data_IF_655481158629
#
_entry.id   IF_655481158629
#
_cell.length_a   1.000
_cell.length_b   1.000
_cell.length_c   1.000
_cell.angle_alpha   90.00
_cell.angle_beta   90.00
_cell.angle_gamma   90.00
#
_symmetry.space_group_name_H-M   'P 1'
#
loop_
_entity.id
_entity.type
_entity.pdbx_description
1 polymer ?
#
# COMPACT_ATOMS: atom_id res chain seq x y z
N UNK A 1 2.67 13.63 -43.80
CA UNK A 1 2.44 15.17 -42.81
C UNK A 1 1.25 15.03 -42.03
N UNK A 2 0.63 13.84 -41.28
CA UNK A 2 -0.89 14.57 -41.01
C UNK A 2 -0.68 15.14 -39.79
N UNK A 3 -1.06 16.29 -39.44
CA UNK A 3 -1.35 17.32 -38.42
C UNK A 3 -2.45 16.96 -37.43
N UNK A 4 -1.99 16.07 -36.43
CA UNK A 4 -3.32 16.36 -35.08
C UNK A 4 -3.89 17.37 -34.88
N UNK A 5 -4.84 17.19 -34.82
CA UNK A 5 -5.67 18.51 -34.00
C UNK A 5 -6.19 18.50 -32.73
N UNK A 6 -5.14 19.80 -31.91
CA UNK A 6 -5.70 19.20 -30.38
C UNK A 6 -6.87 20.30 -30.36
N UNK A 7 -7.86 19.51 -29.90
CA UNK A 7 -9.30 20.18 -29.53
C UNK A 7 -8.69 20.58 -28.14
N UNK A 8 -8.90 21.99 -27.26
CA UNK A 8 -9.02 22.41 -26.37
C UNK A 8 -10.20 23.33 -26.73
N UNK A 9 -11.13 22.02 -25.46
CA UNK A 9 -12.18 22.52 -24.97
C UNK A 9 -12.01 23.13 -24.04
N UNK A 10 -12.14 24.52 -24.03
CA UNK A 10 -11.88 25.94 -23.24
C UNK A 10 -13.64 25.81 -22.19
N UNK A 11 -13.85 24.97 -21.49
CA UNK A 11 -14.49 24.96 -20.01
C UNK A 11 -14.42 26.57 -19.45
N UNK A 12 -14.97 27.24 -19.59
CA UNK A 12 -15.41 28.31 -18.25
C UNK A 12 -15.59 27.97 -17.29
N UNK A 13 -14.66 27.43 -16.30
CA UNK A 13 -15.19 27.26 -14.87
C UNK A 13 -15.30 28.46 -14.21
N UNK A 14 -16.50 28.50 -13.50
CA UNK A 14 -16.72 29.89 -12.47
C UNK A 14 -15.71 29.80 -11.78
N UNK A 15 -15.04 30.69 -11.55
CA UNK A 15 -13.97 30.70 -10.05
C UNK A 15 -15.08 31.28 -9.08
N UNK A 16 -15.36 30.19 -8.02
CA UNK A 16 -15.76 30.69 -6.46
C UNK A 16 -14.76 30.86 -6.14
N UNK A 17 -14.32 32.71 -6.07
CA UNK A 17 -13.21 33.13 -4.58
C UNK A 17 -13.66 32.80 -3.67
N UNK A 18 -13.01 32.24 -3.01
CA UNK A 18 -12.85 32.03 -1.36
C UNK A 18 -11.68 32.71 -1.41
N UNK A 19 -11.70 33.73 -1.14
CA UNK A 19 -10.34 34.36 -0.65
C UNK A 19 -10.25 34.35 0.98
N UNK A 20 -9.35 33.86 0.87
CA UNK A 20 -8.76 33.34 2.64
C UNK A 20 -7.27 33.61 1.90
N UNK A 21 -6.22 34.64 2.72
CA UNK A 21 -5.12 34.62 2.49
C UNK A 21 -4.15 34.58 1.07
N UNK A 22 -5.22 35.02 0.49
CA UNK A 22 -4.45 35.49 -1.25
C UNK A 22 -4.29 34.06 -2.25
N UNK A 23 -4.64 32.59 -1.34
CA UNK A 23 -3.99 31.74 -2.27
C UNK A 23 -5.20 31.51 -2.81
N UNK A 24 -5.14 30.77 -4.29
CA UNK A 24 -6.35 30.29 -5.10
C UNK A 24 -6.00 29.09 -6.05
N UNK A 25 -6.55 28.08 -5.53
CA UNK A 25 -6.78 26.88 -6.37
C UNK A 25 -6.59 26.80 -8.05
N UNK A 26 -6.13 26.76 -8.84
CA UNK A 26 -5.95 26.56 -10.31
C UNK A 26 -5.80 25.43 -11.07
N UNK A 27 -6.30 25.60 -12.13
CA UNK A 27 -6.94 24.37 -13.24
C UNK A 27 -5.59 23.34 -13.00
N UNK A 28 -5.44 22.45 -13.10
CA UNK A 28 -4.65 21.06 -12.95
C UNK A 28 -5.10 20.94 -14.68
N UNK A 29 -3.60 20.15 -15.53
CA UNK A 29 -3.55 20.04 -16.83
C UNK A 29 -2.59 18.66 -16.61
N UNK A 30 -2.63 17.62 -17.80
CA UNK A 30 -2.31 16.41 -17.47
C UNK A 30 -1.86 15.78 -18.95
N UNK A 31 -0.75 15.50 -18.93
CA UNK A 31 -0.37 15.05 -20.38
C UNK A 31 -0.74 13.45 -20.40
N UNK A 32 -0.51 12.72 -21.80
CA UNK A 32 -1.04 11.24 -21.70
C UNK A 32 -1.80 10.91 -21.30
N UNK A 33 -1.80 9.96 -20.68
CA UNK A 33 -2.79 8.87 -19.60
C UNK A 33 -2.86 9.30 -18.30
N UNK A 34 -2.17 10.54 -17.92
CA UNK A 34 -2.38 10.72 -16.43
C UNK A 34 -3.60 11.22 -16.45
N UNK A 35 -4.06 11.42 -15.15
CA UNK A 35 -5.47 12.27 -14.39
C UNK A 35 -4.87 13.31 -14.19
N UNK A 36 -5.91 13.99 -14.69
CA UNK A 36 -5.57 16.16 -13.78
C UNK A 36 -5.95 15.87 -12.32
N UNK A 37 -6.77 14.73 -12.10
CA UNK A 37 -7.70 14.79 -11.10
C UNK A 37 -6.51 14.29 -9.39
N UNK A 38 -5.39 13.44 -9.92
CA UNK A 38 -4.39 12.85 -9.42
C UNK A 38 -3.57 14.64 -8.63
N UNK A 39 -4.00 15.43 -9.13
CA UNK A 39 -3.12 16.65 -8.59
C UNK A 39 -4.06 17.64 -8.18
N UNK A 40 -3.47 18.52 -7.09
CA UNK A 40 -4.13 20.02 -6.91
C UNK A 40 -3.11 20.83 -6.69
N UNK A 41 -3.52 21.81 -7.89
CA UNK A 41 -2.05 23.03 -7.66
C UNK A 41 -2.89 24.55 -7.13
N UNK A 42 -2.45 25.20 -6.61
CA UNK A 42 -2.76 26.75 -6.10
C UNK A 42 -1.65 27.75 -6.20
N UNK A 43 -2.21 28.95 -6.91
CA UNK A 43 -1.33 30.15 -6.47
C UNK A 43 -1.44 30.74 -5.48
N UNK A 44 0.21 31.63 -4.77
CA UNK A 44 -0.22 32.41 -3.24
C UNK A 44 0.92 33.19 -3.79
N UNK A 45 0.61 33.97 -2.38
CA UNK A 45 2.27 35.02 -2.27
C UNK A 45 2.01 36.08 -3.24
N UNK A 46 0.92 36.57 -3.61
CA UNK A 46 0.97 37.45 -4.99
C UNK A 46 1.43 39.15 -4.78
N UNK A 47 2.31 39.55 -5.41
CA UNK A 47 3.19 40.97 -5.40
C UNK A 47 2.97 41.56 -6.80
N UNK A 48 3.23 43.12 -6.64
CA UNK A 48 2.58 44.08 -7.22
C UNK A 48 3.55 45.56 -7.22
N UNK A 49 3.72 46.01 -8.63
CA UNK A 49 4.90 47.72 -8.66
C UNK A 49 3.92 48.00 -9.58
N UNK A 50 4.81 49.40 -10.00
CA UNK A 50 4.00 50.24 -10.87
C UNK A 50 5.22 51.56 -10.70
N UNK A 51 5.43 52.31 -11.55
CA UNK A 51 6.86 53.36 -12.06
C UNK A 51 7.68 52.54 -13.12
N UNK A 52 8.25 53.41 -13.63
CA UNK A 52 9.47 53.21 -14.78
C UNK A 52 10.90 53.12 -14.22
N UNK A 53 10.79 51.99 -12.99
CA UNK A 53 11.79 51.49 -12.45
C UNK A 53 12.31 49.69 -12.68
N UNK A 54 13.61 49.42 -12.58
CA UNK A 54 13.90 47.51 -12.84
C UNK A 54 12.70 47.33 -11.41
N UNK A 55 12.25 46.11 -11.50
CA UNK A 55 11.52 45.21 -10.43
C UNK A 55 12.11 43.88 -10.73
N UNK A 56 12.56 43.16 -9.65
CA UNK A 56 12.58 41.80 -9.08
C UNK A 56 12.09 41.27 -8.35
N UNK A 57 11.92 39.75 -8.26
CA UNK A 57 10.66 39.77 -7.25
C UNK A 57 11.49 37.65 -7.81
N UNK A 58 11.34 36.87 -6.21
CA UNK A 58 11.74 36.16 -6.48
C UNK A 58 10.40 34.83 -6.43
N UNK A 59 11.05 33.67 -7.20
CA UNK A 59 9.72 32.75 -7.66
C UNK A 59 9.55 31.55 -7.38
N UNK A 60 8.87 30.60 -6.14
CA UNK A 60 8.93 29.80 -5.49
C UNK A 60 8.04 28.81 -5.94
N UNK A 61 8.26 27.62 -6.63
CA UNK A 61 7.35 26.01 -6.88
C UNK A 61 8.01 24.95 -5.70
N UNK A 62 6.83 25.31 -5.50
CA UNK A 62 6.90 24.18 -3.96
C UNK A 62 5.88 22.27 -4.39
N UNK A 63 6.58 21.36 -4.64
CA UNK A 63 5.30 20.18 -4.72
C UNK A 63 5.45 19.61 -3.40
N UNK A 64 4.21 19.26 -3.08
CA UNK A 64 4.26 18.47 -2.24
C UNK A 64 3.63 17.01 -2.28
N UNK A 65 4.37 16.12 -2.47
CA UNK A 65 4.16 14.41 -2.62
C UNK A 65 2.93 13.89 -2.00
N UNK A 66 2.21 12.84 -1.91
CA UNK A 66 1.89 11.93 -0.69
C UNK A 66 2.38 10.82 -1.51
N UNK A 67 2.66 10.09 0.25
CA UNK A 67 2.91 8.60 -0.99
C UNK A 67 1.60 7.88 -1.44
N UNK A 68 2.16 6.83 -2.16
CA UNK A 68 1.56 5.81 -3.09
C UNK A 68 1.59 4.46 -2.93
N UNK A 69 0.85 3.46 -2.89
CA UNK A 69 0.91 1.78 -2.59
C UNK A 69 0.47 1.43 -3.65
N UNK A 70 1.03 0.69 -4.27
CA UNK A 70 0.38 -0.28 -5.48
C UNK A 70 1.01 -1.95 -4.60
N UNK A 71 0.00 -2.71 -4.42
CA UNK A 71 -0.01 -4.43 -3.64
C UNK A 71 -0.31 -5.46 -4.84
N UNK A 72 -0.05 -6.20 -4.77
CA UNK A 72 -0.55 -7.50 -5.58
C UNK A 72 -0.32 -8.71 -4.40
N UNK A 73 -1.28 -9.77 -3.95
CA UNK A 73 -1.27 -11.08 -3.60
C UNK A 73 -1.63 -12.10 -4.63
N UNK A 74 -0.72 -13.08 -4.83
CA UNK A 74 -1.07 -14.33 -5.44
C UNK A 74 -2.18 -15.28 -5.59
N UNK A 75 -2.65 -15.01 -4.38
CA UNK A 75 -3.42 -15.82 -4.06
C UNK A 75 -4.08 -15.78 -1.80
N UNK A 76 -4.67 -15.84 -1.15
CA UNK A 76 -5.41 -15.83 0.05
C UNK A 76 -5.89 -16.67 0.62
N UNK A 77 -5.19 -18.18 -0.12
CA UNK A 77 -5.93 -19.49 0.70
C UNK A 77 -4.70 -20.43 0.19
N UNK A 78 -4.05 -21.16 1.17
CA UNK A 78 -3.92 -22.42 1.09
C UNK A 78 -4.88 -23.77 1.15
N UNK A 79 -5.05 -24.85 0.40
CA UNK A 79 -5.68 -25.96 0.42
C UNK A 79 -4.87 -27.21 0.55
N UNK A 80 -4.96 -28.01 1.34
CA UNK A 80 -3.93 -28.91 1.80
C UNK A 80 -4.38 -30.80 1.20
N UNK A 81 -4.14 -31.22 0.92
CA UNK A 81 -5.06 -32.54 0.33
C UNK A 81 -4.25 -33.64 1.05
N UNK A 82 -3.73 -34.35 2.05
CA UNK A 82 -3.01 -35.07 3.01
C UNK A 82 -3.81 -36.62 2.87
N UNK A 83 -2.64 -37.16 2.23
CA UNK A 83 -2.92 -38.72 2.32
C UNK A 83 -2.81 -39.80 3.48
N UNK A 84 -1.85 -38.81 4.07
CA UNK A 84 -0.62 -39.62 5.07
C UNK A 84 -0.44 -38.85 6.50
N UNK A 85 -0.39 -39.70 7.64
CA UNK A 85 0.61 -38.29 8.41
C UNK A 85 1.77 -37.89 7.82
N UNK A 86 2.66 -36.97 8.22
CA UNK A 86 3.57 -36.06 7.69
C UNK A 86 3.95 -35.54 8.17
N UNK A 87 4.83 -34.32 8.01
CA UNK A 87 4.76 -32.75 7.79
C UNK A 87 5.35 -32.43 6.46
N UNK A 88 5.00 -31.18 6.19
CA UNK A 88 4.80 -31.03 5.11
C UNK A 88 5.02 -29.69 4.69
N UNK A 89 5.69 -28.98 3.80
CA UNK A 89 5.38 -27.43 3.36
C UNK A 89 5.30 -26.87 1.99
N UNK A 90 4.87 -26.22 1.71
CA UNK A 90 4.55 -25.70 0.04
C UNK A 90 4.61 -24.55 -0.29
N UNK A 91 5.05 -23.96 -1.84
CA UNK A 91 5.49 -22.85 -2.30
C UNK A 91 3.84 -22.23 -1.79
N UNK A 92 4.39 -21.02 -2.21
CA UNK A 92 3.81 -20.25 -1.36
C UNK A 92 2.86 -18.77 -2.26
N UNK A 93 2.36 -18.11 -1.16
CA UNK A 93 1.68 -17.28 -1.25
C UNK A 93 2.31 -15.49 -1.85
N UNK A 94 3.00 -15.18 -3.51
CA UNK A 94 3.58 -14.41 -3.71
C UNK A 94 2.97 -12.64 -3.43
N UNK A 95 4.42 -12.03 -2.88
CA UNK A 95 3.27 -10.83 -2.47
C UNK A 95 4.48 -9.61 -3.38
N UNK A 96 3.63 -8.56 -4.10
CA UNK A 96 4.28 -7.67 -4.41
C UNK A 96 4.01 -6.15 -3.83
N UNK A 97 5.24 -5.25 -3.91
CA UNK A 97 4.74 -3.63 -3.03
C UNK A 97 5.41 -3.11 -3.67
N UNK A 98 5.27 -1.78 -4.44
CA UNK A 98 5.50 -0.73 -4.89
C UNK A 98 5.07 0.54 -3.73
N UNK A 99 5.83 1.34 -3.71
CA UNK A 99 5.54 2.90 -2.91
C UNK A 99 6.75 3.77 -2.65
N UNK A 100 6.18 4.88 -2.83
CA UNK A 100 7.49 5.65 -2.00
C UNK A 100 7.36 6.33 -0.60
N UNK A 101 7.34 5.69 -0.14
CA UNK A 101 7.18 5.99 1.40
C UNK A 101 6.88 3.89 2.22
N UNK A 102 6.98 4.30 3.45
CA UNK A 102 7.61 3.15 4.35
C UNK A 102 5.96 2.54 4.39
N UNK A 103 5.98 1.25 4.08
CA UNK A 103 5.09 -0.15 4.54
C UNK A 103 5.50 -0.57 5.83
N UNK A 104 4.48 -1.00 6.23
CA UNK A 104 4.10 -1.81 7.63
C UNK A 104 3.08 -2.85 7.08
N UNK A 105 3.67 -4.26 7.05
CA UNK A 105 2.68 -5.40 7.27
C UNK A 105 2.35 -6.17 8.64
N UNK A 106 1.08 -6.02 9.09
CA UNK A 106 0.92 -6.99 10.14
C UNK A 106 0.30 -8.37 9.99
N UNK A 107 0.31 -9.05 11.27
CA UNK A 107 -0.18 -10.50 11.21
C UNK A 107 -1.16 -10.37 12.11
N UNK A 108 -2.54 -11.02 11.71
CA UNK A 108 -3.55 -10.91 13.46
C UNK A 108 -4.36 -12.66 13.26
N UNK A 109 -5.00 -12.79 14.06
CA UNK A 109 -5.59 -14.01 14.20
C UNK A 109 -5.25 -15.36 13.56
N UNK A 110 -3.92 -15.21 13.31
CA UNK A 110 -3.68 -16.26 12.82
C UNK A 110 -3.53 -17.80 13.95
N UNK A 111 -3.49 -19.11 13.62
CA UNK A 111 -3.62 -20.06 14.30
C UNK A 111 -3.39 -21.50 14.00
N UNK A 112 -3.61 -22.42 14.83
CA UNK A 112 -3.57 -23.67 13.79
C UNK A 112 -4.75 -24.53 13.77
N UNK A 113 -4.57 -24.59 11.79
CA UNK A 113 -6.30 -25.23 11.67
C UNK A 113 -6.90 -26.53 12.50
N UNK A 114 -8.15 -25.85 13.04
CA UNK A 114 -9.09 -26.63 14.10
C UNK A 114 -9.66 -27.62 12.66
N UNK A 115 -10.04 -28.37 13.72
CA UNK A 115 -11.83 -29.56 12.84
C UNK A 115 -12.77 -28.89 12.65
N UNK A 116 -13.24 -29.10 11.90
CA UNK A 116 -14.22 -28.02 11.03
C UNK A 116 -15.49 -28.70 11.58
N UNK A 117 -15.99 -29.90 11.83
CA UNK A 117 -17.02 -30.28 12.53
C UNK A 117 -16.88 -31.90 12.78
N UNK A 118 -17.92 -31.54 13.66
CA UNK A 118 -18.28 -32.95 14.64
C UNK A 118 -16.91 -32.68 15.50
N UNK A 119 -16.63 -34.01 16.14
CA UNK A 119 -15.62 -34.75 17.37
C UNK A 119 -14.11 -35.01 17.01
N UNK A 120 -12.70 -34.80 17.46
CA UNK A 120 -12.12 -35.23 16.65
C UNK A 120 -10.94 -36.04 17.84
N UNK A 121 -10.18 -36.75 17.28
CA UNK A 121 -9.12 -37.17 18.69
C UNK A 121 -8.17 -36.44 18.98
N UNK A 122 -7.55 -35.84 18.00
CA UNK A 122 -6.90 -34.62 17.93
C UNK A 122 -7.21 -33.73 16.95
N UNK A 123 -8.12 -32.17 17.93
CA UNK A 123 -8.71 -31.27 16.97
C UNK A 123 -7.76 -30.26 16.08
N UNK A 124 -6.38 -30.64 16.41
CA UNK A 124 -5.80 -29.23 15.46
C UNK A 124 -4.46 -30.11 14.47
N UNK A 125 -4.39 -29.48 13.86
CA UNK A 125 -2.84 -29.73 13.11
C UNK A 125 -2.56 -28.18 12.94
N UNK A 126 -0.87 -28.80 13.73
CA UNK A 126 0.16 -27.76 13.77
C UNK A 126 0.45 -27.13 12.40
N UNK A 127 0.77 -25.88 12.26
CA UNK A 127 1.02 -25.41 11.69
C UNK A 127 2.39 -24.01 11.73
N UNK A 128 2.76 -23.94 10.93
CA UNK A 128 4.00 -22.72 10.68
C UNK A 128 4.06 -21.73 9.27
N UNK A 129 4.27 -20.90 9.38
CA UNK A 129 4.86 -19.80 8.39
C UNK A 129 6.43 -19.46 8.35
N UNK A 130 6.96 -18.98 7.06
CA UNK A 130 8.20 -18.68 6.65
C UNK A 130 8.17 -17.51 5.52
N UNK A 131 8.99 -16.26 5.23
CA UNK A 131 9.44 -15.80 4.27
C UNK A 131 10.60 -16.08 3.39
N UNK A 132 10.60 -16.07 2.37
CA UNK A 132 11.60 -16.73 1.75
C UNK A 132 11.03 -16.91 -0.21
N UNK A 133 11.96 -16.71 -1.04
CA UNK A 133 12.00 -17.00 -2.63
C UNK A 133 11.90 -17.76 -3.37
N UNK A 134 12.43 -18.63 -2.47
CA UNK A 134 12.70 -20.06 -3.01
C UNK A 134 12.56 -21.00 -1.43
N UNK A 135 12.48 -22.42 -1.88
CA UNK A 135 12.43 -23.40 -0.93
C UNK A 135 13.75 -23.92 -0.12
N UNK A 136 14.78 -23.65 -0.41
CA UNK A 136 15.78 -24.09 0.08
C UNK A 136 15.86 -22.46 1.17
N UNK A 137 15.42 -21.35 0.66
CA UNK A 137 15.40 -20.17 1.69
C UNK A 137 14.89 -20.51 3.64
N UNK A 138 13.49 -20.97 3.11
CA UNK A 138 12.89 -21.59 3.64
C UNK A 138 13.22 -23.17 4.96
N UNK A 139 13.50 -23.76 4.20
CA UNK A 139 13.75 -25.13 4.54
C UNK A 139 14.87 -24.89 5.77
N UNK A 140 15.99 -24.33 5.68
CA UNK A 140 16.92 -23.72 6.57
C UNK A 140 16.44 -22.68 7.29
N UNK A 141 15.58 -22.31 7.06
CA UNK A 141 14.99 -20.90 7.41
C UNK A 141 14.24 -20.60 8.65
N UNK A 142 13.83 -19.72 9.31
CA UNK A 142 13.18 -19.41 10.50
C UNK A 142 11.66 -19.38 10.17
N UNK A 143 10.95 -20.81 10.91
CA UNK A 143 9.56 -20.95 10.90
C UNK A 143 8.63 -20.68 12.04
N UNK A 144 8.22 -19.59 11.90
CA UNK A 144 7.06 -18.63 12.87
C UNK A 144 6.07 -19.72 13.37
N UNK A 145 6.04 -19.75 14.31
CA UNK A 145 4.60 -20.40 14.78
C UNK A 145 3.26 -19.43 14.34
N UNK A 146 1.88 -20.39 14.34
CA UNK A 146 0.84 -18.46 14.68
C UNK A 146 1.01 -17.99 15.61
N UNK A 147 1.13 -17.77 16.98
CA UNK A 147 1.38 -17.29 17.54
C UNK A 147 2.53 -15.89 17.72
N UNK A 148 3.92 -17.09 16.95
CA UNK A 148 5.10 -15.74 17.01
C UNK A 148 4.75 -15.09 15.68
N UNK A 149 3.93 -15.59 14.62
CA UNK A 149 3.21 -14.52 13.76
C UNK A 149 2.92 -13.61 14.19
N UNK A 150 1.79 -13.60 14.61
CA UNK A 150 1.03 -12.30 14.94
C UNK A 150 1.54 -11.51 15.56
N UNK A 151 2.76 -11.91 16.40
CA UNK A 151 3.66 -11.20 17.41
C UNK A 151 4.86 -10.19 15.71
N UNK A 152 4.67 -10.13 15.09
CA UNK A 152 5.57 -10.04 13.96
C UNK A 152 5.19 -8.60 13.26
N UNK A 153 5.71 -7.62 12.80
CA UNK A 153 5.88 -6.66 12.01
C UNK A 153 6.64 -6.45 11.13
N UNK A 154 6.91 -6.58 9.58
CA UNK A 154 7.10 -6.34 8.48
C UNK A 154 7.52 -5.52 8.07
N UNK A 155 8.79 -4.72 8.21
CA UNK A 155 8.80 -3.02 7.68
C UNK A 155 9.48 -3.03 6.09
N UNK A 156 9.15 -2.32 5.56
CA UNK A 156 9.64 -1.91 4.52
C UNK A 156 9.97 -0.60 4.45
N UNK A 157 11.14 0.52 4.97
CA UNK A 157 10.98 1.09 4.48
C UNK A 157 11.35 1.95 3.09
N UNK A 158 11.16 3.19 2.94
CA UNK A 158 11.09 3.74 1.74
C UNK A 158 12.51 3.39 1.12
N UNK A 159 12.88 2.98 0.10
CA UNK A 159 13.82 2.72 -1.25
C UNK A 159 13.86 2.07 -2.53
N UNK A 160 15.21 2.47 -3.25
CA UNK A 160 14.68 2.68 -4.82
C UNK A 160 13.83 1.36 -4.80
N UNK A 161 13.93 0.15 -4.02
CA UNK A 161 13.98 -1.07 -4.26
C UNK A 161 12.60 -1.21 -4.37
N UNK A 162 12.14 -0.13 -3.18
CA UNK A 162 10.55 -0.45 -3.01
C UNK A 162 9.32 0.27 -3.72
N UNK A 163 10.55 1.60 -4.71
CA UNK A 163 10.15 2.29 -5.80
C UNK A 163 9.67 1.14 -6.62
N UNK A 164 10.79 0.24 -7.35
CA UNK A 164 10.78 -0.08 -8.99
C UNK A 164 9.78 -1.52 -8.46
N UNK A 165 9.67 -2.12 -7.56
CA UNK A 165 9.01 -3.10 -7.55
C UNK A 165 9.55 -4.04 -6.19
N UNK A 166 9.13 -4.35 -4.44
CA UNK A 166 9.49 -5.58 -3.84
C UNK A 166 8.59 -6.86 -4.19
N UNK A 167 9.41 -7.87 -3.68
CA UNK A 167 8.61 -9.25 -4.06
C UNK A 167 8.94 -10.02 -2.77
N UNK A 168 8.03 -10.67 -2.30
CA UNK A 168 8.72 -11.75 -1.45
C UNK A 168 7.23 -13.13 -1.51
N UNK A 169 7.73 -14.13 -0.89
CA UNK A 169 6.62 -15.11 -0.69
C UNK A 169 6.17 -15.42 0.73
N UNK A 170 5.02 -15.92 1.30
CA UNK A 170 4.98 -16.52 2.67
C UNK A 170 4.40 -18.24 2.23
N UNK A 171 5.31 -18.71 2.82
CA UNK A 171 5.15 -20.50 3.12
C UNK A 171 4.02 -20.67 3.98
N UNK A 172 3.75 -22.07 3.86
CA UNK A 172 3.13 -22.42 4.43
C UNK A 172 3.68 -24.08 5.16
N UNK A 173 3.39 -24.35 5.97
CA UNK A 173 3.83 -26.15 6.51
C UNK A 173 3.19 -26.21 7.47
N UNK A 174 2.57 -27.36 7.39
CA UNK A 174 1.59 -28.11 8.33
C UNK A 174 1.96 -29.68 8.81
N UNK A 175 1.97 -30.24 10.61
CA UNK A 175 2.21 -31.37 10.36
C UNK A 175 0.90 -32.00 10.97
N UNK A 176 0.43 -33.14 10.47
CA UNK A 176 -0.34 -34.16 10.01
C UNK A 176 0.22 -35.29 11.06
N UNK A 177 -0.33 -35.96 12.43
CA UNK A 177 -0.11 -36.87 12.92
C UNK A 177 -1.52 -38.34 13.50
N UNK A 178 -0.49 -39.47 13.18
CA UNK A 178 -1.40 -40.40 13.84
C UNK A 178 -3.20 -40.06 14.34
N UNK A 179 -2.93 -39.11 15.36
CA UNK A 179 -4.22 -38.89 16.07
C UNK A 179 -5.44 -38.06 15.63
N UNK A 180 -4.74 -37.25 14.55
CA UNK A 180 -5.89 -36.26 13.42
C UNK A 180 -6.61 -37.00 13.07
N UNK A 181 -8.00 -36.72 13.20
CA UNK A 181 -9.32 -37.61 12.53
C UNK A 181 -9.17 -37.04 10.96
N UNK A 182 -9.64 -37.59 9.62
CA UNK A 182 -9.81 -37.80 8.65
C UNK A 182 -11.29 -36.56 8.15
N UNK A 183 -10.47 -35.13 8.25
CA UNK A 183 -11.64 -34.12 7.60
C UNK A 183 -11.29 -32.93 7.20
N UNK A 184 -11.71 -31.85 7.37
CA UNK A 184 -11.55 -30.44 7.34
C UNK A 184 -11.08 -29.96 8.18
N UNK A 185 -9.70 -29.01 8.40
CA UNK A 185 -9.40 -28.83 9.14
C UNK A 185 -9.26 -27.22 8.81
N UNK A 186 -9.42 -26.10 9.58
CA UNK A 186 -9.44 -24.59 9.04
C UNK A 186 -9.21 -23.40 10.03
N UNK A 187 -8.38 -22.67 9.85
CA UNK A 187 -8.31 -21.17 10.49
C UNK A 187 -8.43 -20.34 9.12
N UNK A 188 -8.68 -19.11 9.92
CA UNK A 188 -8.59 -17.71 8.81
C UNK A 188 -7.47 -16.86 9.82
N UNK A 189 -6.45 -15.75 9.51
CA UNK A 189 -5.98 -15.46 9.92
C UNK A 189 -6.20 -13.72 9.10
N UNK A 190 -5.76 -12.75 9.56
CA UNK A 190 -5.74 -11.81 8.45
C UNK A 190 -4.45 -11.00 8.74
N UNK A 191 -3.99 -10.19 7.43
CA UNK A 191 -2.46 -9.60 6.73
C UNK A 191 -3.08 -8.41 6.65
N UNK A 192 -2.51 -7.04 7.65
CA UNK A 192 -2.83 -6.05 7.41
C UNK A 192 -1.56 -5.13 6.45
N UNK A 193 -1.85 -4.74 5.46
CA UNK A 193 -1.19 -3.90 4.81
C UNK A 193 -1.14 -2.03 5.59
N UNK A 194 -0.19 -1.24 5.62
CA UNK A 194 -0.30 -0.19 5.95
C UNK A 194 0.66 0.87 5.37
N UNK A 195 0.02 1.85 4.64
CA UNK A 195 1.11 3.05 3.86
C UNK A 195 1.72 4.02 5.44
N UNK A 196 2.66 3.77 5.92
CA UNK A 196 2.86 4.58 6.95
C UNK A 196 3.15 6.54 6.70
N UNK A 197 2.52 7.33 7.70
CA UNK A 197 3.25 8.63 7.31
C UNK A 197 2.20 9.38 6.17
N UNK A 198 1.38 9.17 6.21
CA UNK A 198 0.58 9.70 5.17
C UNK A 198 0.52 10.87 5.11
N UNK A 199 0.84 12.11 4.66
CA UNK A 199 0.12 13.54 4.13
C UNK A 199 -0.96 13.91 4.90
N UNK A 200 -1.03 14.56 5.70
CA UNK A 200 -2.49 15.62 6.86
C UNK A 200 -3.26 16.04 5.85
N UNK A 201 -2.98 16.57 4.44
CA UNK A 201 -4.05 16.87 3.62
C UNK A 201 -4.47 15.38 2.83
N UNK A 202 -4.36 14.69 3.21
CA UNK A 202 -5.41 13.28 2.60
C UNK A 202 -6.40 12.90 3.72
N UNK A 203 -7.26 12.04 3.27
CA UNK A 203 -8.43 11.38 4.88
C UNK A 203 -7.64 10.04 4.52
N UNK A 204 -8.52 9.53 5.47
CA UNK A 204 -8.18 8.05 5.88
C UNK A 204 -8.25 7.15 4.84
N UNK A 205 -9.27 7.56 3.39
CA UNK A 205 -9.55 7.01 2.23
C UNK A 205 -8.65 7.07 1.15
N UNK A 206 -7.66 8.35 1.05
CA UNK A 206 -6.49 8.42 0.95
C UNK A 206 -7.26 9.93 -0.58
N UNK A 207 -7.95 10.34 -0.31
CA UNK A 207 -8.80 11.35 -0.72
C UNK A 207 -8.36 12.99 -0.18
N UNK A 208 -7.92 13.79 -0.79
CA UNK A 208 -7.75 15.26 -0.91
C UNK A 208 -8.93 15.94 0.31
N UNK A 209 -8.39 16.37 1.11
CA UNK A 209 -9.11 16.79 2.18
C UNK A 209 -9.98 18.68 1.51
N UNK A 210 -11.13 18.88 2.30
CA UNK A 210 -12.12 19.96 1.21
C UNK A 210 -11.44 21.39 1.26
N UNK A 211 -10.61 21.63 2.88
CA UNK A 211 -9.88 22.71 3.14
C UNK A 211 -8.02 22.50 2.68
N UNK A 212 -7.82 22.16 1.60
CA UNK A 212 -6.74 21.76 0.87
C UNK A 212 -5.63 23.20 0.78
N UNK A 213 -6.44 24.14 0.76
CA UNK A 213 -5.63 25.40 0.93
C UNK A 213 -4.62 26.19 2.08
N UNK A 214 -5.29 25.46 3.57
CA UNK A 214 -5.03 25.37 4.78
C UNK A 214 -3.04 25.00 4.78
N UNK A 215 -2.52 24.43 3.84
CA UNK A 215 -1.30 23.11 3.91
C UNK A 215 -0.29 24.25 2.96
N UNK A 216 -1.15 24.90 2.44
CA UNK A 216 -0.12 26.06 1.70
C UNK A 216 0.45 26.92 2.58
N UNK A 217 1.91 26.90 2.38
CA UNK A 217 2.86 27.65 3.34
C UNK A 217 3.44 28.88 2.84
N UNK A 218 3.80 29.81 3.76
CA UNK A 218 4.76 31.28 3.06
C UNK A 218 5.73 30.87 3.14
N UNK A 219 6.67 29.41 3.30
CA UNK A 219 7.83 29.55 3.28
C UNK A 219 8.57 29.32 1.36
N UNK A 220 10.01 30.03 1.09
CA UNK A 220 10.37 30.07 0.33
C UNK A 220 11.67 29.99 -0.20
#
# INVERSE_FOLDING_TARGET
MRRFLLIMAIVFSLFSLTIANGVTEVPVYAYGDSDPNNAKAFVSMPTSGSCNKNWEFEFTVEAQIAQWVKWNISGTKWTWFVRKPGTYFTDCIGFTLYSNGDIAVDFDGFASPTYATGTSVNPYIDAWYAFGDKSEDVAFGTWYSPSELNDQTALFPDSEELHYGWGTKLWSKIKVVECNSASTYRDTGTITLTLKNQKPWLDDNGYYLNNLEQFVTDER
#
